data_IF_947015241501
#
_entry.id   IF_947015241501
#
_cell.length_a   1.000
_cell.length_b   1.000
_cell.length_c   1.000
_cell.angle_alpha   90.00
_cell.angle_beta   90.00
_cell.angle_gamma   90.00
#
_symmetry.space_group_name_H-M   'P 1'
#
loop_
_entity.id
_entity.type
_entity.pdbx_description
1 polymer ?
#
# COMPACT_ATOMS: atom_id res chain seq x y z
N UNK A 1 15.52 29.08 13.81
CA UNK A 1 15.09 27.77 14.82
C UNK A 1 14.98 26.70 13.75
N UNK A 2 15.68 25.68 14.21
CA UNK A 2 16.38 24.47 13.75
C UNK A 2 15.31 23.42 14.15
N UNK A 3 14.37 22.88 13.15
CA UNK A 3 13.29 22.08 13.64
C UNK A 3 13.84 20.37 13.20
N UNK A 4 14.79 19.48 14.09
CA UNK A 4 15.18 18.21 13.80
C UNK A 4 14.20 17.54 13.47
N UNK A 5 13.57 17.21 12.54
CA UNK A 5 12.71 16.30 12.25
C UNK A 5 13.28 14.58 12.36
N UNK A 6 12.33 14.42 13.60
CA UNK A 6 12.89 12.87 13.23
C UNK A 6 12.38 11.93 12.53
N UNK A 7 12.99 11.08 11.45
CA UNK A 7 12.17 10.68 10.19
C UNK A 7 12.25 9.63 10.23
N UNK A 8 10.64 9.26 10.13
CA UNK A 8 9.81 7.65 10.46
C UNK A 8 9.97 7.18 8.57
N UNK A 9 11.06 6.05 8.79
CA UNK A 9 11.30 5.73 7.27
C UNK A 9 10.30 4.51 7.23
N UNK A 10 9.40 4.76 6.18
CA UNK A 10 8.81 3.95 5.80
C UNK A 10 8.96 3.22 4.32
N UNK A 11 8.51 1.92 4.41
CA UNK A 11 9.24 0.93 3.59
C UNK A 11 8.21 0.56 2.05
N UNK A 12 8.73 1.40 0.86
CA UNK A 12 8.09 1.03 -0.24
C UNK A 12 8.21 -0.04 -1.06
N UNK A 13 7.47 -0.90 -1.79
CA UNK A 13 8.37 -1.27 -3.47
C UNK A 13 8.38 -0.65 -4.38
N UNK A 14 9.39 -0.75 -5.16
CA UNK A 14 9.92 -0.55 -6.54
C UNK A 14 9.18 -0.97 -7.29
N UNK A 15 8.50 -1.20 -8.60
CA UNK A 15 8.09 -1.98 -9.25
C UNK A 15 9.05 -1.93 -10.89
N UNK A 16 10.27 -3.36 -10.63
CA UNK A 16 10.52 -3.84 -11.81
C UNK A 16 10.50 -4.99 -12.48
N UNK A 17 10.30 -4.94 -13.61
CA UNK A 17 9.46 -6.00 -14.42
C UNK A 17 10.73 -7.02 -15.05
N UNK A 18 10.84 -8.15 -14.57
CA UNK A 18 12.18 -8.95 -14.24
C UNK A 18 11.02 -10.42 -14.87
N UNK A 19 11.60 -11.29 -15.96
CA UNK A 19 10.94 -12.13 -16.64
C UNK A 19 10.84 -13.90 -16.22
N UNK A 20 11.50 -13.79 -14.98
CA UNK A 20 12.22 -15.40 -14.71
C UNK A 20 10.51 -15.88 -13.52
N UNK A 21 10.52 -17.40 -13.81
CA UNK A 21 9.41 -18.25 -13.50
C UNK A 21 9.72 -18.34 -11.83
N UNK A 22 9.47 -17.81 -10.89
CA UNK A 22 10.15 -17.88 -9.40
C UNK A 22 8.79 -19.49 -9.25
N UNK A 23 9.18 -19.97 -7.81
CA UNK A 23 8.33 -21.15 -7.55
C UNK A 23 7.04 -20.17 -6.53
N UNK A 24 5.84 -20.74 -6.58
CA UNK A 24 4.54 -20.03 -6.24
C UNK A 24 4.43 -18.90 -5.32
N UNK A 25 4.13 -17.54 -4.79
CA UNK A 25 4.37 -16.87 -4.21
C UNK A 25 3.38 -17.38 -3.14
N UNK A 26 3.87 -17.48 -1.86
CA UNK A 26 2.76 -17.26 -0.68
C UNK A 26 2.42 -16.14 -0.43
N UNK A 27 1.36 -15.64 -0.83
CA UNK A 27 0.27 -14.50 -0.78
C UNK A 27 -0.34 -14.32 0.86
N UNK A 28 0.31 -15.23 1.76
CA UNK A 28 -0.83 -15.52 3.07
C UNK A 28 -0.26 -14.10 3.86
N UNK A 29 0.72 -13.52 3.98
CA UNK A 29 0.85 -12.32 4.52
C UNK A 29 0.32 -11.09 3.63
N UNK A 30 -0.05 -10.84 2.71
CA UNK A 30 -0.36 -9.72 2.30
C UNK A 30 -1.72 -9.06 2.22
N UNK A 31 -2.08 -7.93 2.76
CA UNK A 31 -3.50 -7.93 3.26
C UNK A 31 -3.30 -6.79 1.94
N UNK A 32 -4.74 -6.35 1.32
CA UNK A 32 -4.95 -5.00 0.93
C UNK A 32 -5.90 -3.74 1.35
N UNK A 33 -5.49 -2.89 1.08
CA UNK A 33 -6.42 -1.61 1.83
C UNK A 33 -6.99 -0.89 0.42
N UNK A 34 -8.33 -0.82 0.19
CA UNK A 34 -9.05 -0.13 -0.89
C UNK A 34 -9.49 1.15 -0.57
N UNK A 35 -9.58 1.83 -1.46
CA UNK A 35 -10.44 3.03 -0.76
C UNK A 35 -11.43 3.03 -2.26
N UNK A 36 -12.57 2.35 -2.40
CA UNK A 36 -13.89 2.01 -3.48
C UNK A 36 -14.38 3.49 -4.05
N UNK A 37 -14.04 4.44 -3.39
CA UNK A 37 -14.66 5.49 -3.72
C UNK A 37 -13.62 6.19 -5.27
N UNK A 38 -12.38 5.98 -4.73
CA UNK A 38 -11.18 6.20 -6.16
C UNK A 38 -11.57 5.54 -7.61
N UNK A 39 -10.98 6.21 -8.44
CA UNK A 39 -10.68 6.34 -9.73
C UNK A 39 -11.73 5.85 -10.33
N UNK A 40 -12.83 6.66 -10.08
CA UNK A 40 -14.57 6.68 -11.01
C UNK A 40 -15.25 5.85 -11.05
N UNK A 41 -14.97 5.18 -9.83
CA UNK A 41 -15.85 3.98 -9.70
C UNK A 41 -15.13 2.22 -9.95
N UNK A 42 -14.01 2.43 -10.39
CA UNK A 42 -13.16 1.23 -10.77
C UNK A 42 -12.67 0.58 -9.50
N UNK A 43 -12.69 1.55 -8.31
CA UNK A 43 -12.25 1.19 -6.99
C UNK A 43 -13.05 -0.28 -6.60
N UNK A 44 -14.16 0.18 -6.65
CA UNK A 44 -15.76 -1.36 -5.76
C UNK A 44 -15.41 -2.65 -7.04
N UNK A 45 -14.92 -2.25 -8.72
CA UNK A 45 -14.06 -3.51 -9.65
C UNK A 45 -13.33 -3.84 -8.83
N UNK A 46 -12.41 -3.33 -8.46
CA UNK A 46 -10.94 -3.90 -7.77
C UNK A 46 -11.09 -4.51 -6.45
N UNK A 47 -11.71 -4.19 -5.70
CA UNK A 47 -12.09 -4.39 -4.28
C UNK A 47 -13.04 -5.54 -4.66
N UNK A 48 -13.99 -6.41 -5.94
CA UNK A 48 -14.55 -7.34 -5.87
C UNK A 48 -13.92 -8.40 -6.77
N UNK A 49 -12.69 -8.17 -7.52
CA UNK A 49 -12.15 -8.88 -7.86
C UNK A 49 -10.69 -9.11 -6.79
N UNK A 50 -10.11 -8.37 -5.90
CA UNK A 50 -8.85 -8.50 -5.31
C UNK A 50 -9.64 -9.73 -3.93
N UNK A 51 -11.02 -9.58 -3.68
CA UNK A 51 -11.22 -10.30 -2.82
C UNK A 51 -12.27 -12.07 -3.09
N UNK A 52 -12.20 -11.95 -4.40
CA UNK A 52 -12.00 -13.16 -5.38
C UNK A 52 -10.44 -14.19 -5.33
N UNK A 53 -9.58 -13.46 -5.07
CA UNK A 53 -7.96 -13.24 -5.50
C UNK A 53 -7.38 -14.04 -4.42
N UNK A 54 -7.72 -12.71 -3.08
CA UNK A 54 -7.04 -12.70 -1.85
C UNK A 54 -8.65 -13.40 -1.27
N UNK A 55 -8.08 -14.05 0.04
CA UNK A 55 -9.18 -14.22 1.07
C UNK A 55 -9.93 -12.87 1.45
N UNK A 56 -11.06 -12.41 1.68
CA UNK A 56 -12.24 -11.74 2.21
C UNK A 56 -12.02 -10.88 3.17
N UNK A 57 -11.22 -11.95 3.89
CA UNK A 57 -10.81 -11.38 5.49
C UNK A 57 -9.69 -10.51 5.28
N UNK A 58 -8.51 -10.39 4.12
CA UNK A 58 -8.03 -9.90 4.15
C UNK A 58 -7.84 -8.25 2.85
N UNK A 59 -8.90 -7.75 2.53
CA UNK A 59 -9.22 -6.87 1.57
C UNK A 59 -10.37 -6.00 2.85
N UNK A 60 -9.96 -4.56 2.73
CA UNK A 60 -10.47 -4.05 3.69
C UNK A 60 -11.07 -2.78 2.99
N UNK A 61 -12.05 -2.13 2.56
CA UNK A 61 -12.61 -0.93 2.26
C UNK A 61 -12.38 -0.10 3.09
N UNK A 62 -11.47 0.96 3.22
CA UNK A 62 -10.88 2.65 3.89
C UNK A 62 -12.13 3.43 4.02
N UNK A 63 -12.78 2.86 2.87
CA UNK A 63 -14.47 3.92 3.48
C UNK A 63 -15.41 3.18 4.30
N UNK A 64 -15.21 1.99 5.15
CA UNK A 64 -15.97 1.33 5.42
C UNK A 64 -15.33 1.08 7.24
N UNK A 65 -14.69 1.84 8.06
CA UNK A 65 -13.91 2.06 8.96
C UNK A 65 -12.58 2.30 8.97
N UNK A 66 -12.11 2.57 8.03
CA UNK A 66 -10.68 3.13 7.37
C UNK A 66 -9.54 1.68 7.79
N UNK A 67 -8.15 1.61 8.09
CA UNK A 67 -7.42 1.24 8.00
C UNK A 67 -6.70 0.56 8.92
N UNK A 68 -7.27 0.83 10.51
CA UNK A 68 -7.22 0.48 11.76
C UNK A 68 -7.56 -0.91 11.93
N UNK A 69 -8.74 -0.96 11.52
CA UNK A 69 -9.34 -2.29 12.08
C UNK A 69 -8.19 -3.93 11.12
N UNK A 70 -7.89 -3.86 9.70
CA UNK A 70 -6.96 -4.73 9.40
C UNK A 70 -5.97 -4.55 9.67
N UNK A 71 -5.51 -3.16 9.89
CA UNK A 71 -3.97 -3.79 10.60
C UNK A 71 -3.72 -4.20 12.17
N UNK A 72 -4.84 -4.01 13.02
CA UNK A 72 -4.50 -4.70 14.13
C UNK A 72 -4.92 -5.92 14.37
N UNK A 73 -5.69 -6.54 13.06
CA UNK A 73 -5.84 -8.06 13.23
C UNK A 73 -4.86 -8.79 12.29
N UNK A 74 -4.00 -7.99 11.88
CA UNK A 74 -2.65 -8.44 11.09
C UNK A 74 -1.32 -7.75 11.94
N UNK A 75 -1.38 -7.76 13.13
CA UNK A 75 -0.45 -7.10 13.75
C UNK A 75 0.42 -7.96 13.83
N UNK A 76 0.39 -9.38 14.33
CA UNK A 76 1.33 -10.16 14.94
C UNK A 76 1.58 -11.12 13.48
N UNK A 77 0.92 -10.41 12.59
CA UNK A 77 1.32 -11.51 11.26
C UNK A 77 2.82 -11.12 10.58
N UNK A 78 4.37 -11.82 11.16
CA UNK A 78 5.57 -11.35 10.50
C UNK A 78 5.31 -11.50 8.87
N UNK A 79 6.48 -10.64 8.16
CA UNK A 79 6.85 -10.47 6.92
C UNK A 79 4.74 -9.72 6.62
N UNK A 80 3.98 -9.03 6.83
CA UNK A 80 2.79 -8.45 6.57
C UNK A 80 3.45 -7.27 5.25
N UNK A 81 2.81 -7.72 4.35
CA UNK A 81 2.94 -6.78 3.06
C UNK A 81 1.07 -5.91 3.12
N UNK A 82 1.46 -5.02 2.63
CA UNK A 82 0.40 -3.84 2.72
C UNK A 82 0.27 -3.57 1.21
N UNK A 83 -0.83 -3.82 0.43
CA UNK A 83 -1.31 -3.19 -0.82
C UNK A 83 -2.43 -2.12 -0.78
N UNK A 84 -2.18 -0.83 -0.74
CA UNK A 84 -2.95 0.44 -1.08
C UNK A 84 -3.43 0.65 -2.45
N UNK A 85 -4.62 0.22 -2.60
CA UNK A 85 -5.21 0.23 -4.02
C UNK A 85 -6.39 1.72 -3.67
N UNK A 86 -5.48 2.82 -4.47
CA UNK A 86 -6.15 4.08 -4.17
C UNK A 86 -5.16 5.16 -5.16
N UNK A 87 -5.39 6.41 -4.46
CA UNK A 87 -4.11 7.40 -4.64
C UNK A 87 -3.41 7.83 -3.84
N UNK A 88 -2.85 8.61 -3.67
CA UNK A 88 -1.63 9.26 -3.14
C UNK A 88 -2.16 9.14 -1.60
N UNK A 89 -3.12 9.85 -1.40
CA UNK A 89 -3.86 10.07 -0.16
C UNK A 89 -4.32 8.94 0.92
N UNK A 90 -4.65 8.38 -0.24
CA UNK A 90 -5.51 6.55 0.47
C UNK A 90 -3.96 5.88 0.62
N UNK A 91 -2.72 5.99 0.27
CA UNK A 91 -1.44 5.37 1.09
C UNK A 91 -1.17 6.09 2.13
N UNK A 92 -0.82 7.48 1.95
CA UNK A 92 -0.49 8.36 3.04
C UNK A 92 -1.60 8.05 3.90
N UNK A 93 -2.54 7.97 4.27
CA UNK A 93 -3.98 7.95 5.11
C UNK A 93 -3.76 6.31 5.92
N UNK A 94 -2.86 5.59 5.38
CA UNK A 94 -2.28 3.70 5.57
C UNK A 94 -1.45 4.29 6.23
N UNK A 95 -0.57 4.73 6.07
CA UNK A 95 0.64 5.18 6.50
C UNK A 95 0.69 6.38 7.61
N UNK A 96 -0.03 6.94 7.57
CA UNK A 96 -0.54 7.68 8.96
C UNK A 96 -0.98 7.18 10.25
N UNK A 97 -2.12 5.71 10.09
CA UNK A 97 -2.53 5.04 11.02
C UNK A 97 -1.70 4.24 11.56
N UNK A 98 -0.50 3.91 11.16
CA UNK A 98 0.69 2.97 11.65
C UNK A 98 1.49 3.55 12.28
N UNK A 99 1.65 4.72 11.70
CA UNK A 99 2.52 6.01 12.98
C UNK A 99 1.34 6.45 14.13
N UNK A 100 0.53 6.33 14.31
CA UNK A 100 -0.70 6.57 15.11
C UNK A 100 -0.98 5.71 16.03
N UNK A 101 -0.97 4.57 15.42
CA UNK A 101 -0.30 2.97 16.30
C UNK A 101 0.87 2.91 17.05
N UNK A 102 1.75 3.75 16.98
CA UNK A 102 2.94 3.33 17.12
C UNK A 102 3.20 2.14 16.69
N UNK A 103 3.18 1.46 15.21
CA UNK A 103 4.16 0.07 15.06
C UNK A 103 5.09 0.01 15.14
N UNK A 104 5.73 -1.19 15.53
CA UNK A 104 6.93 -1.31 15.47
C UNK A 104 8.33 -1.21 14.54
N UNK A 105 8.97 -0.70 14.17
CA UNK A 105 9.60 -0.55 13.22
C UNK A 105 10.78 -2.28 13.34
N UNK A 106 10.91 -2.71 11.94
CA UNK A 106 10.67 -1.79 10.13
C UNK A 106 9.23 -2.00 10.17
N UNK A 107 8.89 -0.80 9.21
CA UNK A 107 7.14 -0.84 9.11
C UNK A 107 6.76 -2.00 7.89
N UNK A 108 5.46 -3.02 7.45
CA UNK A 108 5.41 -3.19 6.75
C UNK A 108 5.66 -2.65 5.25
N UNK A 109 6.50 -3.25 4.40
CA UNK A 109 6.21 -2.90 3.15
C UNK A 109 5.03 -2.05 2.34
N UNK A 110 5.16 -1.51 1.79
CA UNK A 110 3.45 -0.94 1.07
C UNK A 110 3.58 -1.40 -0.10
N UNK A 111 3.08 -1.28 -1.06
CA UNK A 111 2.47 -1.05 -2.80
C UNK A 111 1.69 -0.67 -2.96
N UNK A 112 1.62 0.32 -3.78
CA UNK A 112 0.91 0.81 -4.70
C UNK A 112 0.14 0.64 -5.55
N UNK A 113 -1.39 0.54 -5.85
CA UNK A 113 -1.72 0.04 -6.92
C UNK A 113 -2.65 1.14 -7.00
N UNK A 114 -2.29 1.85 -8.19
CA UNK A 114 -2.59 3.49 -8.77
C UNK A 114 -3.90 3.43 -9.11
N UNK A 115 -5.12 3.96 -8.51
CA UNK A 115 -6.61 4.12 -8.98
C UNK A 115 -7.05 5.52 -9.34
N UNK A 116 -6.18 6.47 -8.53
CA UNK A 116 -6.33 8.14 -8.72
C UNK A 116 -6.01 8.65 -10.10
N UNK A 117 -6.20 9.85 -10.10
CA UNK A 117 -5.65 10.41 -11.50
C UNK A 117 -4.43 11.22 -11.16
N UNK A 118 -3.91 11.56 -10.15
CA UNK A 118 -2.77 12.09 -9.67
C UNK A 118 -1.27 11.18 -9.63
N UNK A 119 -1.23 10.12 -8.86
CA UNK A 119 -0.88 9.26 -9.02
C UNK A 119 0.69 9.01 -8.18
N UNK A 120 1.47 10.40 -8.47
CA UNK A 120 2.61 11.11 -7.88
C UNK A 120 3.33 10.05 -7.18
N UNK A 121 3.12 8.86 -6.37
CA UNK A 121 3.92 7.91 -5.42
C UNK A 121 4.18 6.77 -6.49
N UNK A 122 2.87 6.88 -7.42
CA UNK A 122 2.49 5.36 -7.58
C UNK A 122 4.22 5.48 -8.80
N UNK A 123 4.09 6.81 -10.10
CA UNK A 123 4.71 7.22 -11.03
C UNK A 123 6.52 7.44 -10.47
N UNK A 124 7.09 8.04 -9.01
CA UNK A 124 8.02 8.01 -8.43
C UNK A 124 8.53 6.63 -7.91
N UNK A 125 7.87 5.57 -8.10
CA UNK A 125 8.54 4.37 -7.28
C UNK A 125 8.13 3.14 -8.51
N UNK A 126 8.19 3.73 -10.15
CA UNK A 126 7.93 2.99 -11.19
C UNK A 126 6.63 2.10 -11.03
N UNK A 127 5.92 1.83 -10.13
CA UNK A 127 4.78 1.21 -10.56
C UNK A 127 3.55 1.51 -11.52
N UNK A 128 3.93 3.12 -12.19
CA UNK A 128 3.52 3.58 -13.54
C UNK A 128 2.01 4.33 -13.14
N UNK A 129 1.46 5.03 -14.07
CA UNK A 129 0.92 6.09 -14.56
C UNK A 129 -0.81 5.73 -13.82
N UNK A 130 -1.28 4.51 -13.36
CA UNK A 130 -2.62 4.21 -12.95
C UNK A 130 -2.87 3.36 -13.54
N UNK A 131 -3.92 2.40 -13.05
CA UNK A 131 -4.65 1.07 -13.30
C UNK A 131 -5.33 1.60 -14.08
N UNK A 132 -5.20 0.33 -15.21
CA UNK A 132 -6.06 0.50 -16.95
C UNK A 132 -7.48 -1.08 -16.73
N UNK A 133 -7.90 -1.10 -15.51
CA UNK A 133 -8.23 -2.57 -15.99
C UNK A 133 -8.13 -4.02 -15.93
N UNK A 134 -6.10 -4.01 -16.03
CA UNK A 134 -5.64 -4.91 -16.30
C UNK A 134 -6.09 -6.02 -15.29
N UNK A 135 -5.45 -7.46 -15.81
CA UNK A 135 -5.74 -8.15 -14.38
C UNK A 135 -4.62 -8.38 -13.47
N UNK A 136 -5.31 -8.31 -12.04
CA UNK A 136 -4.64 -8.18 -10.90
C UNK A 136 -3.56 -8.97 -10.70
N UNK A 137 -3.84 -10.48 -11.07
CA UNK A 137 -3.27 -11.23 -11.19
C UNK A 137 -1.43 -11.32 -11.32
N UNK A 138 -1.03 -10.60 -12.61
CA UNK A 138 0.55 -10.29 -12.34
C UNK A 138 0.70 -9.42 -11.35
N UNK A 139 0.08 -8.35 -10.98
CA UNK A 139 0.36 -7.54 -9.52
C UNK A 139 0.73 -8.39 -8.52
N UNK A 140 -0.12 -9.57 -7.88
CA UNK A 140 0.08 -9.81 -6.97
C UNK A 140 0.57 -10.95 -7.15
N UNK A 141 1.51 -11.69 -8.03
CA UNK A 141 2.10 -12.26 -8.39
C UNK A 141 3.62 -11.69 -8.26
N UNK A 142 3.96 -10.23 -8.31
CA UNK A 142 4.91 -9.28 -8.40
C UNK A 142 5.24 -9.02 -6.91
N UNK A 143 4.28 -9.00 -5.92
CA UNK A 143 4.48 -8.57 -4.46
C UNK A 143 5.60 -9.42 -3.66
N UNK A 144 5.42 -10.96 -3.74
CA UNK A 144 6.05 -11.48 -2.68
C UNK A 144 7.67 -12.17 -3.40
N UNK A 145 8.16 -11.27 -4.73
CA UNK A 145 9.12 -11.96 -5.01
C UNK A 145 10.03 -11.00 -4.17
N UNK A 146 11.59 -11.72 -3.73
CA UNK A 146 12.29 -10.89 -3.67
C UNK A 146 13.26 -10.02 -4.28
N UNK A 147 12.71 -9.81 -5.59
CA UNK A 147 13.13 -9.12 -6.68
C UNK A 147 12.35 -7.21 -6.34
N UNK A 148 10.78 -7.39 -5.53
CA UNK A 148 10.45 -5.95 -5.19
C UNK A 148 11.76 -5.14 -4.28
N UNK A 149 12.00 -3.77 -5.12
CA UNK A 149 13.12 -2.98 -4.41
C UNK A 149 12.65 -2.63 -3.46
N UNK A 150 12.63 -2.61 -2.00
CA UNK A 150 12.12 -2.11 -0.76
C UNK A 150 13.16 -0.28 -1.30
N UNK A 151 11.86 0.57 -1.45
CA UNK A 151 12.64 2.11 -1.09
C UNK A 151 12.52 2.92 -0.08
N UNK A 152 13.18 3.14 0.87
CA UNK A 152 13.05 3.97 1.78
C UNK A 152 11.87 5.45 1.49
N UNK A 153 11.02 5.36 1.82
CA UNK A 153 10.20 6.43 1.80
C UNK A 153 10.53 7.53 2.78
N UNK A 154 10.64 8.80 3.00
CA UNK A 154 11.40 9.91 3.82
C UNK A 154 9.64 10.92 4.15
N UNK A 155 9.22 10.63 5.34
CA UNK A 155 8.00 10.96 5.46
C UNK A 155 8.31 12.59 6.26
N UNK A 156 7.88 13.55 6.59
CA UNK A 156 7.67 15.03 6.76
C UNK A 156 6.84 15.23 7.99
N UNK A 157 6.60 15.69 8.60
CA UNK A 157 6.02 16.23 9.65
C UNK A 157 6.05 17.37 10.10
N UNK A 158 5.10 18.33 9.17
CA UNK A 158 5.33 19.57 9.07
C UNK A 158 3.80 20.19 10.29
N UNK A 159 4.53 21.26 11.22
CA UNK A 159 3.38 21.97 11.97
C UNK A 159 3.21 23.28 11.95
N UNK A 160 2.35 24.06 11.69
CA UNK A 160 2.10 25.17 11.69
C UNK A 160 1.60 25.65 12.91
N UNK A 161 1.82 27.04 13.62
CA UNK A 161 1.04 27.49 14.29
C UNK A 161 0.90 29.04 13.90
N UNK A 162 -0.46 29.28 13.95
CA UNK A 162 -1.13 30.58 13.36
C UNK A 162 -0.52 31.89 14.09
N UNK A 163 -0.01 32.72 13.74
CA UNK A 163 0.29 34.31 14.32
C UNK A 163 -1.12 34.54 15.12
#
# INVERSE_FOLDING_TARGET
EGGEGEGVGAMVLSGERDMSPPPMPNCSNLIAFINSRSGGGQGTKVYHKLRKLLSPTRVYDLSQGGPKPGLLEHQDLEGLQILCCGGDGTCCWVLSVLDSMGWPAPYPPIVVLPLGTGNDLSRALGWGPGYRDEPLSPILKLLPKETTKVVKLDRWKVWYVPA
#
